data_IF_859382773039
#
_entry.id   IF_859382773039
#
_cell.length_a   1.000
_cell.length_b   1.000
_cell.length_c   1.000
_cell.angle_alpha   90.00
_cell.angle_beta   90.00
_cell.angle_gamma   90.00
#
_symmetry.space_group_name_H-M   'P 1'
#
loop_
_entity.id
_entity.type
_entity.pdbx_description
1 polymer ?
#
# COMPACT_ATOMS: atom_id res chain seq x y z
N UNK A 1 18.55 -17.37 5.02
CA UNK A 1 19.08 -15.90 3.92
C UNK A 1 19.43 -15.12 4.84
N UNK A 2 20.74 -14.79 4.48
CA UNK A 2 21.43 -13.49 4.74
C UNK A 2 20.38 -11.92 4.77
N UNK A 3 20.56 -11.07 5.96
CA UNK A 3 20.35 -10.00 5.61
C UNK A 3 20.95 -8.78 4.71
N UNK A 4 20.00 -8.22 4.08
CA UNK A 4 20.59 -7.47 2.50
C UNK A 4 21.44 -6.35 2.94
N UNK A 5 22.56 -6.00 2.87
CA UNK A 5 23.76 -5.29 3.05
C UNK A 5 23.10 -3.80 3.04
N UNK A 6 21.84 -3.31 2.14
CA UNK A 6 21.37 -1.71 2.24
C UNK A 6 20.04 -2.39 1.66
N UNK A 7 19.53 -1.91 2.64
CA UNK A 7 17.83 -2.13 2.45
C UNK A 7 17.30 -0.32 1.70
N UNK A 8 16.69 -0.23 1.03
CA UNK A 8 15.76 1.66 0.79
C UNK A 8 14.31 1.03 0.62
N UNK A 9 14.16 2.20 1.39
CA UNK A 9 12.83 2.23 1.72
C UNK A 9 12.25 3.63 0.92
N UNK A 10 11.48 3.51 -0.16
CA UNK A 10 10.51 4.70 -0.49
C UNK A 10 9.70 5.31 0.47
N UNK A 11 9.22 6.14 0.79
CA UNK A 11 8.55 6.83 1.48
C UNK A 11 7.34 7.79 0.68
N UNK A 12 5.96 7.61 1.41
CA UNK A 12 4.86 7.98 -0.02
C UNK A 12 4.84 9.11 -0.70
N UNK A 13 5.35 9.89 0.07
CA UNK A 13 5.46 11.45 -0.60
C UNK A 13 6.22 11.30 -1.71
N UNK A 14 7.93 10.67 -1.71
CA UNK A 14 8.29 10.80 -2.85
C UNK A 14 7.59 9.78 -4.03
N UNK A 15 7.11 8.81 -3.50
CA UNK A 15 6.64 8.13 -5.04
C UNK A 15 5.57 8.90 -5.40
N UNK A 16 5.16 9.49 -4.91
CA UNK A 16 3.76 10.51 -5.11
C UNK A 16 4.26 11.84 -5.91
N UNK A 17 5.57 12.33 -5.45
CA UNK A 17 6.12 13.11 -6.40
C UNK A 17 6.62 12.92 -7.22
N UNK A 18 7.65 11.82 -7.82
CA UNK A 18 8.12 11.32 -9.47
C UNK A 18 7.51 9.78 -9.43
N UNK A 19 6.78 9.24 -9.07
CA UNK A 19 6.31 7.92 -9.38
C UNK A 19 7.65 6.82 -8.75
N UNK A 20 6.95 5.73 -9.15
CA UNK A 20 7.81 4.52 -8.36
C UNK A 20 8.98 4.75 -9.40
N UNK A 21 8.95 4.42 -10.97
CA UNK A 21 10.05 4.28 -12.10
C UNK A 21 10.87 5.18 -11.33
N UNK A 22 10.86 6.64 -11.94
CA UNK A 22 11.61 7.90 -11.68
C UNK A 22 12.35 7.21 -10.41
N UNK A 23 12.17 6.88 -9.03
CA UNK A 23 12.40 7.09 -7.85
C UNK A 23 13.18 5.37 -7.99
N UNK A 24 13.52 4.11 -8.30
CA UNK A 24 14.12 3.41 -8.51
C UNK A 24 15.28 3.62 -9.55
N UNK A 25 15.14 4.19 -10.65
CA UNK A 25 16.31 4.93 -11.06
C UNK A 25 17.26 5.29 -10.89
N UNK A 26 16.46 6.42 -9.57
CA UNK A 26 17.50 7.36 -9.13
C UNK A 26 18.16 6.58 -8.33
N UNK A 27 17.43 5.63 -7.22
CA UNK A 27 18.44 5.10 -6.40
C UNK A 27 19.60 3.80 -7.18
N UNK A 28 19.21 3.33 -8.38
CA UNK A 28 20.10 2.51 -9.49
C UNK A 28 21.47 3.05 -9.80
N UNK A 29 21.07 4.65 -10.13
CA UNK A 29 22.29 5.46 -10.84
C UNK A 29 23.42 5.99 -9.32
N UNK A 30 22.37 5.80 -7.73
CA UNK A 30 23.06 5.79 -6.81
C UNK A 30 24.02 4.75 -6.17
N UNK A 31 23.49 3.49 -6.43
CA UNK A 31 23.95 2.03 -5.95
C UNK A 31 25.42 1.68 -6.51
N UNK A 32 25.04 2.17 -8.42
CA UNK A 32 26.49 1.93 -9.80
C UNK A 32 27.00 2.41 -9.04
N UNK A 33 27.44 4.29 -7.94
CA UNK A 33 28.72 4.39 -7.66
C UNK A 33 29.35 4.20 -6.38
N UNK A 34 28.72 3.17 -5.86
CA UNK A 34 28.79 2.38 -4.63
C UNK A 34 29.12 1.01 -4.48
N UNK A 35 28.56 0.70 -5.22
CA UNK A 35 28.93 -0.93 -5.26
C UNK A 35 28.83 -1.28 -6.82
N UNK A 36 29.94 -2.00 -7.24
CA UNK A 36 29.88 -2.62 -9.03
C UNK A 36 29.10 -3.11 -9.25
N UNK A 37 28.61 -4.24 -8.11
CA UNK A 37 27.86 -5.66 -8.69
C UNK A 37 26.93 -5.81 -7.48
N UNK A 38 25.73 -5.69 -7.74
CA UNK A 38 24.31 -6.18 -6.88
C UNK A 38 23.56 -6.73 -7.42
N UNK A 39 22.42 -7.54 -6.69
CA UNK A 39 21.24 -8.28 -6.74
C UNK A 39 20.53 -7.33 -6.51
N UNK A 40 19.20 -6.57 -6.60
CA UNK A 40 17.97 -6.11 -6.27
C UNK A 40 17.07 -7.26 -5.70
N UNK A 41 16.26 -7.26 -4.93
CA UNK A 41 15.03 -8.04 -4.53
C UNK A 41 13.92 -6.98 -3.66
N UNK A 42 12.77 -7.05 -4.11
CA UNK A 42 11.59 -6.44 -3.51
C UNK A 42 10.95 -6.91 -2.05
N UNK A 43 11.20 -6.40 -0.88
CA UNK A 43 11.16 -6.92 0.38
C UNK A 43 9.36 -6.54 0.40
N UNK A 44 9.13 -6.09 -0.02
CA UNK A 44 7.64 -5.13 0.42
C UNK A 44 6.94 -4.61 -0.70
N UNK A 45 6.22 -4.78 -1.10
CA UNK A 45 5.13 -3.80 -1.84
C UNK A 45 3.70 -3.48 -1.27
N UNK A 46 3.72 -2.13 -1.44
CA UNK A 46 2.41 -1.22 -1.15
C UNK A 46 1.17 -0.62 -2.51
N UNK A 47 0.54 -1.52 -2.54
CA UNK A 47 -0.28 -0.77 -3.75
C UNK A 47 -1.83 -0.38 -2.86
N UNK A 48 -1.95 0.86 -3.45
CA UNK A 48 -3.02 1.45 -2.98
C UNK A 48 -4.01 2.41 -4.09
N UNK A 49 -5.31 2.56 -3.76
CA UNK A 49 -6.16 3.51 -4.18
C UNK A 49 -7.14 4.40 -3.15
N UNK A 50 -7.63 5.63 -3.82
CA UNK A 50 -7.99 6.38 -3.07
C UNK A 50 -9.04 6.46 -4.25
N UNK A 51 -10.38 6.18 -2.91
CA UNK A 51 -12.14 6.29 -3.43
C UNK A 51 -13.16 6.95 -2.96
N UNK A 52 -13.70 7.23 -3.68
CA UNK A 52 -15.00 7.87 -3.21
C UNK A 52 -16.29 7.66 -3.51
N UNK A 53 -17.19 7.95 -2.69
CA UNK A 53 -18.80 7.50 -3.03
C UNK A 53 -19.54 6.42 -2.79
N UNK A 54 -18.41 5.90 -1.61
CA UNK A 54 -18.72 5.12 -0.61
C UNK A 54 -18.68 5.24 0.49
N UNK A 55 -19.01 5.43 1.81
CA UNK A 55 -18.62 5.84 3.19
C UNK A 55 -19.07 4.06 3.95
N UNK A 56 -17.37 3.53 4.00
CA UNK A 56 -18.01 2.95 4.82
C UNK A 56 -17.92 2.48 5.92
N UNK A 57 -18.24 1.27 6.34
CA UNK A 57 -19.07 1.19 8.32
C UNK A 57 -18.80 -0.04 8.66
N UNK A 58 -19.02 -0.14 9.61
CA UNK A 58 -18.51 -1.76 10.07
C UNK A 58 -19.39 -3.07 9.55
N UNK A 59 -20.68 -3.05 9.21
CA UNK A 59 -21.37 -3.82 8.50
C UNK A 59 -20.05 -3.91 7.66
N UNK A 60 -19.93 -3.15 6.20
CA UNK A 60 -18.91 -3.60 4.83
C UNK A 60 -17.95 -4.42 5.57
N UNK A 61 -17.58 -4.64 6.46
CA UNK A 61 -16.40 -5.65 6.65
C UNK A 61 -17.03 -7.27 6.67
N UNK A 62 -18.19 -7.53 6.69
CA UNK A 62 -18.72 -8.74 6.23
C UNK A 62 -19.45 -9.24 5.26
N UNK A 63 -19.15 -7.97 4.28
CA UNK A 63 -18.77 -7.74 3.06
C UNK A 63 -17.77 -8.55 2.09
N UNK A 64 -16.92 -8.43 2.42
CA UNK A 64 -15.68 -9.05 1.90
C UNK A 64 -15.40 -10.30 2.58
N UNK A 65 -14.72 -10.78 1.37
CA UNK A 65 -14.35 -12.64 1.78
C UNK A 65 -13.00 -12.60 1.90
N UNK A 66 -12.79 -13.11 2.45
CA UNK A 66 -10.95 -13.90 2.82
C UNK A 66 -10.60 -14.64 3.15
N UNK A 67 -9.74 -15.68 2.56
CA UNK A 67 -8.77 -16.83 3.72
C UNK A 67 -8.96 -16.61 4.55
N UNK A 68 -8.57 -15.27 5.26
CA UNK A 68 -7.44 -15.11 6.24
C UNK A 68 -8.36 -15.14 7.69
N UNK A 69 -8.02 -15.87 8.67
CA UNK A 69 -8.29 -16.26 9.85
C UNK A 69 -8.39 -15.42 10.89
N UNK A 70 -7.77 -13.73 10.13
CA UNK A 70 -7.86 -12.59 11.45
C UNK A 70 -8.60 -11.10 10.51
N UNK A 71 -9.12 -10.86 10.97
CA UNK A 71 -9.72 -9.58 10.34
C UNK A 71 -9.74 -8.53 11.78
N UNK A 72 -8.74 -7.53 11.36
CA UNK A 72 -8.72 -6.46 12.54
C UNK A 72 -8.99 -5.01 11.91
N UNK A 73 -9.83 -4.52 13.41
CA UNK A 73 -10.55 -3.27 12.47
C UNK A 73 -9.36 -2.04 13.39
N UNK A 74 -9.02 -0.84 12.36
CA UNK A 74 -7.94 -0.36 12.04
C UNK A 74 -8.14 0.68 12.91
N UNK A 75 -7.48 1.12 13.77
CA UNK A 75 -7.44 2.32 14.54
C UNK A 75 -5.78 2.83 14.20
N UNK A 76 -5.34 4.45 14.13
CA UNK A 76 -4.25 5.02 14.17
C UNK A 76 -3.02 4.12 14.82
N UNK A 77 -1.98 4.70 14.20
CA UNK A 77 -0.50 3.85 14.59
C UNK A 77 -0.39 3.37 16.09
N UNK A 78 -1.40 3.88 16.80
CA UNK A 78 -0.79 3.40 18.23
C UNK A 78 -1.52 2.16 18.88
N UNK A 79 -1.38 1.38 18.05
CA UNK A 79 -1.43 -0.27 17.95
C UNK A 79 -2.50 -0.66 19.44
N UNK A 80 -3.28 0.22 19.83
CA UNK A 80 -4.86 0.43 20.23
C UNK A 80 -5.77 -0.53 19.72
N UNK A 81 -6.02 -1.72 19.43
CA UNK A 81 -7.45 -2.19 18.93
C UNK A 81 -8.28 -1.63 19.35
N UNK A 82 -8.50 -0.64 18.85
CA UNK A 82 -10.08 0.27 19.45
C UNK A 82 -10.73 0.47 17.74
N UNK A 83 -11.39 -0.46 17.67
CA UNK A 83 -12.44 -0.15 16.30
C UNK A 83 -13.36 1.31 16.01
N UNK A 84 -12.80 2.06 16.60
CA UNK A 84 -13.84 3.30 16.39
C UNK A 84 -12.79 4.39 16.74
N UNK A 85 -12.75 5.63 16.44
CA UNK A 85 -11.77 6.62 17.14
C UNK A 85 -13.14 7.68 17.69
N UNK A 86 -12.88 7.81 18.59
CA UNK A 86 -14.20 8.65 19.32
C UNK A 86 -15.82 8.08 18.82
N UNK A 87 -15.98 6.66 19.12
CA UNK A 87 -16.95 5.88 18.26
C UNK A 87 -16.98 6.47 16.91
N UNK A 88 -16.48 6.52 16.55
CA UNK A 88 -16.28 6.84 15.03
C UNK A 88 -15.56 5.66 14.19
N UNK A 89 -16.41 4.97 12.95
CA UNK A 89 -15.42 3.87 12.16
C UNK A 89 -14.74 4.32 11.33
N UNK A 90 -13.22 4.18 11.71
CA UNK A 90 -12.59 4.96 10.64
C UNK A 90 -11.69 4.10 9.39
N UNK A 91 -12.30 2.53 9.61
CA UNK A 91 -11.20 1.80 8.73
C UNK A 91 -11.33 -0.15 9.39
N UNK A 92 -10.66 -0.79 8.33
CA UNK A 92 -10.26 -2.24 8.72
C UNK A 92 -9.25 -2.64 8.40
N UNK A 93 -8.60 -3.60 8.44
CA UNK A 93 -7.65 -4.67 7.86
C UNK A 93 -7.92 -6.32 7.90
N UNK A 94 -7.72 -6.91 6.91
CA UNK A 94 -7.67 -8.32 6.49
C UNK A 94 -6.45 -9.09 6.21
N UNK A 95 -6.04 -9.82 7.03
CA UNK A 95 -4.66 -10.62 6.59
C UNK A 95 -3.70 -10.27 7.99
N UNK A 96 -2.58 -10.59 7.89
CA UNK A 96 -1.69 -10.60 8.12
C UNK A 96 -0.47 -11.24 7.87
N UNK A 97 0.87 -11.03 8.63
CA UNK A 97 2.29 -10.98 7.81
C UNK A 97 2.95 -10.85 6.30
N UNK A 98 1.93 -11.70 5.31
CA UNK A 98 2.52 -11.54 3.95
C UNK A 98 1.94 -11.31 3.34
N UNK A 99 0.79 -10.87 3.23
CA UNK A 99 -0.41 -10.59 2.93
C UNK A 99 -1.47 -9.85 3.62
N UNK A 100 -1.70 -8.40 3.19
CA UNK A 100 -2.78 -7.65 4.18
C UNK A 100 -3.15 -6.95 3.39
N UNK A 101 -4.64 -6.16 3.48
CA UNK A 101 -5.75 -5.52 2.71
C UNK A 101 -5.83 -4.94 4.06
N UNK A 102 -5.58 -3.23 3.84
CA UNK A 102 -6.24 -2.04 4.60
C UNK A 102 -7.42 -1.37 4.44
N UNK A 103 -8.93 -1.18 4.59
CA UNK A 103 -9.49 0.22 4.03
C UNK A 103 -9.67 1.44 5.84
N UNK A 104 -9.25 2.09 5.56
CA UNK A 104 -9.43 3.04 5.72
C UNK A 104 -9.60 4.41 5.50
N UNK A 105 -10.26 5.18 6.02
CA UNK A 105 -10.36 6.91 6.31
C UNK A 105 -9.28 7.63 5.87
N UNK A 106 -8.70 8.20 4.85
CA UNK A 106 -7.56 8.60 4.42
C UNK A 106 -8.49 9.76 4.60
N UNK A 107 -8.99 10.50 4.35
CA UNK A 107 -9.59 12.06 5.03
C UNK A 107 -9.18 12.14 6.72
N UNK A 108 -9.75 11.46 7.36
CA UNK A 108 -9.07 11.73 8.61
C UNK A 108 -8.08 11.11 8.70
N UNK A 109 -7.18 10.46 8.43
CA UNK A 109 -5.80 10.13 8.65
C UNK A 109 -5.23 11.46 8.15
N UNK A 110 -5.31 12.26 6.91
CA UNK A 110 -4.64 13.57 6.82
C UNK A 110 -5.01 14.65 7.86
N UNK A 111 -6.02 14.72 8.16
CA UNK A 111 -6.54 15.56 9.38
C UNK A 111 -5.46 15.73 10.75
N UNK A 112 -5.53 14.44 10.68
CA UNK A 112 -4.66 13.60 12.11
C UNK A 112 -3.40 13.95 11.73
N UNK A 113 -2.62 13.69 10.92
CA UNK A 113 -1.38 13.56 10.78
C UNK A 113 -1.17 14.48 9.11
N UNK A 114 -0.45 15.88 9.89
CA UNK A 114 -0.19 16.96 8.75
C UNK A 114 1.08 16.87 8.12
N UNK A 115 1.97 15.56 8.16
CA UNK A 115 2.81 15.26 7.57
C UNK A 115 2.16 14.57 6.47
N UNK A 116 1.26 14.40 6.39
CA UNK A 116 0.55 13.51 5.40
C UNK A 116 -0.60 14.46 4.24
N UNK A 117 -0.44 15.59 4.63
CA UNK A 117 -1.63 16.66 3.62
C UNK A 117 -0.91 16.48 2.18
N UNK A 118 0.52 16.26 1.99
CA UNK A 118 0.73 16.94 0.50
C UNK A 118 -0.20 15.78 -0.09
N UNK A 119 -0.66 14.91 0.03
CA UNK A 119 -1.27 14.13 -0.51
C UNK A 119 -2.55 14.79 -1.33
N UNK A 120 -3.16 15.91 -0.71
CA UNK A 120 -4.50 16.27 -1.16
C UNK A 120 -3.92 17.62 -2.45
N UNK A 121 -3.02 18.31 -2.13
CA UNK A 121 -2.85 18.62 -3.84
C UNK A 121 -1.73 18.43 -4.31
N UNK A 122 -0.86 17.41 -4.63
CA UNK A 122 -0.84 16.89 -5.11
C UNK A 122 -1.28 15.14 -6.09
N UNK A 123 -2.55 15.02 -5.75
CA UNK A 123 -3.37 13.73 -5.91
C UNK A 123 -4.57 13.98 -5.99
N UNK A 124 -5.45 14.83 -5.47
CA UNK A 124 -6.48 15.36 -4.90
C UNK A 124 -7.34 16.05 -5.99
N UNK A 125 -6.72 16.92 -5.26
CA UNK A 125 -7.27 18.28 -6.11
C UNK A 125 -6.52 18.62 -7.79
N UNK A 126 -5.93 18.21 -7.99
CA UNK A 126 -5.53 17.88 -9.93
C UNK A 126 -6.67 16.69 -10.19
N UNK A 127 -6.97 16.17 -9.55
CA UNK A 127 -8.34 15.08 -10.02
C UNK A 127 -9.58 15.85 -10.31
N UNK A 128 -9.88 15.75 -11.49
CA UNK A 128 -11.54 17.13 -12.04
C UNK A 128 -12.45 16.08 -11.52
N UNK A 129 -12.57 14.55 -11.22
CA UNK A 129 -13.75 14.11 -10.66
C UNK A 129 -13.46 14.44 -8.98
N UNK A 130 -12.76 14.62 -8.10
CA UNK A 130 -12.35 15.14 -6.52
C UNK A 130 -13.59 15.48 -5.75
N UNK A 131 -14.11 15.10 -5.10
CA UNK A 131 -14.97 16.34 -4.43
C UNK A 131 -14.51 16.38 -2.91
N UNK A 132 -14.23 17.76 -2.60
CA UNK A 132 -13.72 17.97 -1.15
C UNK A 132 -14.68 17.79 -0.04
N UNK A 133 -16.14 18.01 0.02
CA UNK A 133 -17.05 17.45 0.70
C UNK A 133 -17.24 15.84 0.64
N UNK A 134 -17.05 15.46 0.19
CA UNK A 134 -16.80 13.72 0.21
C UNK A 134 -15.62 13.21 0.59
N UNK A 135 -15.97 12.29 1.92
CA UNK A 135 -14.83 11.28 2.52
C UNK A 135 -14.15 10.46 1.30
N UNK A 136 -12.08 10.47 1.80
CA UNK A 136 -11.87 9.73 0.73
C UNK A 136 -11.26 8.48 1.43
N UNK A 137 -11.44 7.35 1.18
CA UNK A 137 -10.90 6.04 1.64
C UNK A 137 -9.88 5.85 0.54
N UNK A 138 -8.94 4.83 1.81
CA UNK A 138 -7.97 4.20 0.58
C UNK A 138 -8.37 3.05 0.89
N UNK A 139 -8.14 2.25 -0.12
CA UNK A 139 -7.90 0.63 0.26
C UNK A 139 -6.38 0.20 -0.68
N UNK A 140 -5.76 -0.38 0.40
CA UNK A 140 -4.17 -0.33 0.51
C UNK A 140 -4.14 -2.24 0.70
N UNK A 141 -3.22 -2.51 0.01
CA UNK A 141 -2.44 -4.41 -0.17
C UNK A 141 -1.26 -4.05 0.23
N UNK A 142 -1.22 -4.58 1.35
CA UNK A 142 0.64 -5.05 1.11
C UNK A 142 0.94 -6.41 1.11
N UNK A 143 1.76 -6.47 0.36
CA UNK A 143 2.68 -8.03 -0.02
C UNK A 143 3.97 -7.98 0.13
N UNK A 144 4.00 -8.78 0.83
CA UNK A 144 5.69 -9.21 1.35
C UNK A 144 6.26 -10.31 0.91
N UNK A 145 7.62 -10.43 0.11
CA UNK A 145 8.59 -10.98 -0.29
C UNK A 145 7.89 -12.60 -0.61
N UNK A 146 7.74 -13.17 1.13
CA UNK A 146 7.47 -14.67 1.01
C UNK A 146 5.77 -14.92 0.49
N UNK A 147 5.36 -13.80 0.21
CA UNK A 147 3.69 -14.17 -0.60
C UNK A 147 4.75 -13.61 -2.00
N UNK A 148 5.05 -12.67 -2.36
CA UNK A 148 5.21 -12.73 -4.07
C UNK A 148 5.79 -13.96 -4.14
N UNK A 149 6.87 -14.72 -3.55
CA UNK A 149 7.46 -16.05 -4.34
C UNK A 149 6.54 -17.49 -4.36
N UNK A 150 4.95 -17.07 -3.98
CA UNK A 150 4.33 -17.98 -4.33
C UNK A 150 3.14 -17.87 -5.29
N UNK A 151 3.28 -16.74 -5.92
CA UNK A 151 2.70 -16.02 -7.22
C UNK A 151 3.21 -16.38 -8.10
N UNK A 152 3.03 -16.83 -9.12
CA UNK A 152 2.91 -17.30 -10.48
C UNK A 152 2.50 -16.14 -11.61
N UNK A 153 3.26 -15.31 -12.13
CA UNK A 153 2.73 -13.94 -12.99
C UNK A 153 3.26 -14.88 -14.44
N UNK A 154 2.90 -14.55 -15.42
CA UNK A 154 3.16 -14.91 -16.72
C UNK A 154 4.55 -14.97 -17.02
N UNK A 155 5.45 -14.35 -16.56
CA UNK A 155 7.01 -14.32 -16.95
C UNK A 155 7.66 -15.25 -15.50
N UNK A 156 6.85 -16.41 -14.49
CA UNK A 156 7.17 -17.21 -13.46
C UNK A 156 6.81 -16.98 -12.56
N UNK A 157 7.77 -17.08 -11.21
CA UNK A 157 7.93 -16.82 -9.70
C UNK A 157 7.91 -15.37 -9.59
N UNK A 158 7.50 -14.45 -8.85
CA UNK A 158 7.45 -12.87 -8.63
C UNK A 158 8.73 -13.17 -7.36
N UNK A 159 9.69 -13.30 -8.08
CA UNK A 159 10.96 -13.47 -7.27
C UNK A 159 12.16 -12.70 -7.62
N UNK A 160 12.20 -12.22 -8.89
CA UNK A 160 12.76 -11.36 -9.74
C UNK A 160 12.59 -9.83 -9.73
N UNK A 161 13.28 -8.79 -9.41
CA UNK A 161 12.83 -7.39 -9.37
C UNK A 161 11.72 -6.69 -11.01
N UNK A 162 12.86 -7.11 -11.47
CA UNK A 162 12.10 -6.51 -12.46
C UNK A 162 10.64 -7.72 -12.85
N UNK A 163 10.82 -8.76 -12.84
CA UNK A 163 9.45 -9.65 -12.89
C UNK A 163 8.22 -9.04 -12.09
N UNK A 164 8.70 -8.78 -10.65
CA UNK A 164 7.39 -7.93 -10.00
C UNK A 164 7.20 -6.94 -10.23
N UNK A 165 7.77 -5.95 -10.78
CA UNK A 165 7.66 -4.54 -11.18
C UNK A 165 6.67 -4.60 -12.58
N UNK A 166 7.09 -5.67 -13.68
CA UNK A 166 5.47 -5.59 -14.70
C UNK A 166 4.28 -6.32 -14.13
N UNK A 167 4.36 -7.41 -12.94
CA UNK A 167 3.34 -7.51 -12.44
C UNK A 167 2.49 -6.31 -11.53
N UNK A 168 3.08 -5.67 -11.69
CA UNK A 168 2.58 -4.28 -10.45
C UNK A 168 0.62 -4.53 -11.02
N UNK A 169 0.09 -4.53 -12.03
CA UNK A 169 -0.66 -4.25 -12.26
C UNK A 169 -1.60 -5.20 -11.96
N UNK A 170 -1.26 -6.78 -12.36
CA UNK A 170 -1.67 -8.14 -11.83
C UNK A 170 -1.83 -8.21 -10.80
N UNK A 171 -0.82 -7.95 -9.60
CA UNK A 171 -1.07 -7.91 -8.30
C UNK A 171 -2.31 -7.21 -7.89
N UNK A 172 -2.60 -6.11 -8.33
CA UNK A 172 -3.02 -4.92 -8.17
C UNK A 172 -4.96 -5.72 -8.39
N UNK A 173 -4.95 -6.14 -9.43
CA UNK A 173 -6.34 -7.09 -9.83
C UNK A 173 -6.34 -7.79 -8.92
N UNK A 174 -5.24 -8.75 -9.14
CA UNK A 174 -5.46 -9.91 -7.93
C UNK A 174 -5.91 -9.55 -6.58
N UNK A 175 -5.90 -8.40 -5.96
CA UNK A 175 -5.63 -7.68 -4.63
C UNK A 175 -7.30 -7.26 -4.31
N UNK A 176 -7.77 -7.14 -5.72
CA UNK A 176 -9.39 -6.38 -5.64
C UNK A 176 -10.45 -7.85 -5.93
N UNK A 177 -10.09 -8.69 -6.52
CA UNK A 177 -10.66 -10.07 -6.93
C UNK A 177 -10.75 -11.29 -5.85
N UNK A 178 -10.31 -10.92 -4.40
CA UNK A 178 -9.99 -11.99 -3.54
C UNK A 178 -11.18 -12.05 -2.28
#
# INVERSE_FOLDING_TARGET
>A
DSNPIIKVEFRAEYLTRCGYIEAIQRVELFLKKLIPEYEIKISEIHLCADVQGHEFNLLDTYKFKTNSRSTKLFESKDDKLSYLNNNVFTGFSMGNGDYMLRVYNKTHEIEKFKNKSYIKPLKWDINPKYNPNKTVWRIETQIRRNKLKTIVGDNGILDGFDVVLDAIPDLWAMSMEQ
#
